data_IF_383170750878
#
_entry.id   IF_383170750878
#
_cell.length_a   1.000
_cell.length_b   1.000
_cell.length_c   1.000
_cell.angle_alpha   90.00
_cell.angle_beta   90.00
_cell.angle_gamma   90.00
#
_symmetry.space_group_name_H-M   'P 1'
#
loop_
_entity.id
_entity.type
_entity.pdbx_description
1 polymer ?
#
# COMPACT_ATOMS: atom_id res chain seq x y z
N UNK A 1 -29.63 5.22 40.74
CA UNK A 1 -29.73 3.96 41.34
C UNK A 1 -29.36 2.84 40.32
N UNK A 2 -28.49 2.18 40.25
CA UNK A 2 -28.07 0.19 40.50
C UNK A 2 -26.74 0.65 40.52
N UNK A 3 -26.91 -0.58 41.99
CA UNK A 3 -25.60 -0.43 42.88
C UNK A 3 -24.81 -2.07 41.93
N UNK A 4 -23.55 -0.75 41.31
CA UNK A 4 -22.41 -2.01 40.98
C UNK A 4 -22.08 -2.33 41.73
N UNK A 5 -22.09 -3.69 42.36
CA UNK A 5 -21.29 -4.19 43.53
C UNK A 5 -19.47 -4.29 42.83
N UNK A 6 -18.63 -3.01 43.84
CA UNK A 6 -17.20 -3.34 43.29
C UNK A 6 -16.63 -4.79 44.19
N UNK A 7 -16.42 -5.56 43.75
CA UNK A 7 -15.42 -6.89 44.54
C UNK A 7 -14.14 -6.67 43.55
N UNK A 8 -13.21 -5.91 43.90
CA UNK A 8 -11.75 -6.19 44.16
C UNK A 8 -11.93 -7.72 45.13
N UNK A 9 -10.44 -7.74 44.90
CA UNK A 9 -9.10 -8.04 45.04
C UNK A 9 -8.16 -8.53 43.87
N UNK A 10 -7.10 -7.80 43.95
CA UNK A 10 -5.79 -8.76 43.79
C UNK A 10 -5.17 -8.78 42.20
N UNK A 11 -4.51 -7.35 42.32
CA UNK A 11 -3.08 -7.42 41.63
C UNK A 11 -2.44 -8.55 41.33
N UNK A 12 -2.32 -8.96 40.36
CA UNK A 12 -0.85 -9.55 39.89
C UNK A 12 -0.74 -9.29 38.29
N UNK A 13 0.85 -9.04 38.30
CA UNK A 13 0.86 -7.87 36.91
C UNK A 13 0.88 -9.27 35.76
N UNK A 14 0.95 -7.64 34.60
CA UNK A 14 0.65 -8.49 33.36
C UNK A 14 1.19 -8.77 32.36
N UNK A 15 1.25 -9.96 31.28
CA UNK A 15 1.82 -9.87 30.54
C UNK A 15 1.18 -10.75 29.20
N UNK A 16 0.18 -9.36 29.00
CA UNK A 16 -0.82 -9.87 27.23
C UNK A 16 -1.08 -8.64 26.90
N UNK A 17 -0.01 -8.63 26.34
CA UNK A 17 -0.35 -7.22 24.52
C UNK A 17 1.39 -7.23 23.93
N UNK A 18 1.94 -8.64 23.49
CA UNK A 18 3.14 -8.69 22.61
C UNK A 18 2.79 -9.73 21.30
N UNK A 19 1.54 -10.04 20.86
CA UNK A 19 1.58 -10.32 19.54
C UNK A 19 -0.31 -10.09 18.80
N UNK A 20 0.02 -8.55 18.41
CA UNK A 20 -1.24 -8.25 17.42
C UNK A 20 -0.41 -7.44 16.35
N UNK A 21 0.96 -8.03 16.13
CA UNK A 21 1.30 -7.86 14.86
C UNK A 21 0.89 -9.23 13.83
N UNK A 22 -0.95 -9.00 14.26
CA UNK A 22 -1.43 -9.55 12.83
C UNK A 22 -1.24 -9.06 11.98
N UNK A 23 -0.48 -9.65 10.69
CA UNK A 23 0.53 -8.99 9.60
C UNK A 23 -0.79 -8.89 8.58
N UNK A 24 -1.47 -7.47 8.66
CA UNK A 24 -2.34 -7.27 7.58
C UNK A 24 -1.36 -6.95 6.20
N UNK A 25 -1.37 -8.21 5.66
CA UNK A 25 -0.89 -9.07 4.11
C UNK A 25 -1.95 -8.25 3.36
N UNK A 26 -1.45 -6.82 3.30
CA UNK A 26 -2.39 -5.58 2.36
C UNK A 26 -2.31 -6.65 0.40
N UNK A 27 -3.03 -7.34 0.70
CA UNK A 27 -3.44 -7.76 -1.35
C UNK A 27 -3.06 -6.24 -1.83
N UNK A 28 -2.02 -6.27 -2.42
CA UNK A 28 -1.66 -5.16 -3.14
C UNK A 28 -2.06 -5.54 -4.82
N UNK A 29 -3.62 -5.04 -4.56
CA UNK A 29 -4.36 -4.87 -6.21
C UNK A 29 -3.91 -3.49 -7.14
N UNK A 30 -3.05 -3.41 -8.12
CA UNK A 30 -2.83 -3.17 -9.47
C UNK A 30 -4.08 -2.89 -10.49
N UNK A 31 -3.81 -1.62 -10.77
CA UNK A 31 -5.42 -1.65 -11.58
C UNK A 31 -4.78 -1.73 -13.12
N UNK A 32 -3.47 -1.86 -13.44
CA UNK A 32 -2.89 -2.08 -15.20
C UNK A 32 -1.97 -2.59 -14.38
N UNK A 33 -1.12 -3.50 -15.95
CA UNK A 33 -0.17 -3.97 -15.87
C UNK A 33 1.22 -3.29 -15.71
N UNK A 34 1.31 -1.66 -16.56
CA UNK A 34 1.95 -0.78 -16.45
C UNK A 34 2.16 -0.24 -14.59
N UNK A 35 1.37 -0.52 -14.12
CA UNK A 35 1.24 0.45 -12.83
C UNK A 35 1.99 -0.71 -12.12
N UNK A 36 1.77 -2.02 -12.09
CA UNK A 36 2.10 -3.08 -11.44
C UNK A 36 4.18 -3.39 -11.30
N UNK A 37 4.28 -3.27 -12.77
CA UNK A 37 5.42 -3.20 -13.52
C UNK A 37 6.18 -1.84 -12.90
N UNK A 38 5.39 -0.68 -13.32
CA UNK A 38 6.28 0.61 -12.45
C UNK A 38 6.39 0.19 -10.93
N UNK A 39 5.54 -0.14 -10.12
CA UNK A 39 5.67 -0.48 -8.95
C UNK A 39 7.19 -1.52 -8.37
N UNK A 40 6.88 -2.82 -8.95
CA UNK A 40 7.86 -3.53 -9.11
C UNK A 40 9.25 -3.22 -9.62
N UNK A 41 9.80 -2.32 -10.26
CA UNK A 41 10.81 -1.49 -10.77
C UNK A 41 11.04 -0.43 -9.45
N UNK A 42 11.08 -0.64 -8.69
CA UNK A 42 10.69 0.40 -7.77
C UNK A 42 10.72 1.78 -7.98
N UNK A 43 9.29 1.81 -8.77
CA UNK A 43 8.84 3.07 -9.21
C UNK A 43 7.78 3.57 -8.07
N UNK A 44 7.56 4.86 -8.29
CA UNK A 44 5.87 5.09 -7.71
C UNK A 44 5.24 5.83 -9.21
N UNK A 45 4.27 4.60 -8.72
CA UNK A 45 2.95 5.11 -10.39
C UNK A 45 2.13 6.10 -9.94
N UNK A 46 1.64 7.24 -10.65
CA UNK A 46 0.87 8.15 -10.67
C UNK A 46 0.08 8.83 -11.32
N UNK A 47 -1.44 8.60 -11.06
CA UNK A 47 -2.44 9.02 -12.05
C UNK A 47 -2.72 10.45 -12.25
N UNK A 48 -2.43 11.62 -13.54
CA UNK A 48 -2.50 12.60 -13.39
C UNK A 48 -3.54 12.69 -15.06
N UNK A 49 -4.64 14.05 -14.80
CA UNK A 49 -5.14 14.36 -15.28
C UNK A 49 -4.24 14.74 -17.00
N UNK A 50 -4.72 14.08 -18.15
CA UNK A 50 -4.53 14.21 -19.80
C UNK A 50 -5.04 15.35 -20.59
N UNK A 51 -4.75 15.94 -21.74
CA UNK A 51 -5.31 16.46 -22.59
C UNK A 51 -6.47 15.53 -23.07
N UNK A 52 -6.23 14.16 -23.27
CA UNK A 52 -6.83 13.24 -23.92
C UNK A 52 -7.44 12.25 -22.71
N UNK A 53 -7.59 12.76 -21.45
CA UNK A 53 -7.67 11.55 -20.55
C UNK A 53 -6.77 11.16 -19.30
N UNK A 54 -7.18 10.72 -18.26
CA UNK A 54 -6.41 10.49 -17.10
C UNK A 54 -5.13 9.37 -17.96
N UNK A 55 -3.89 9.54 -17.81
CA UNK A 55 -2.51 9.17 -17.95
C UNK A 55 -1.93 8.48 -16.85
N UNK A 56 -1.22 7.25 -16.67
CA UNK A 56 0.02 6.64 -15.79
C UNK A 56 1.07 7.25 -15.94
N UNK A 57 1.89 7.61 -14.89
CA UNK A 57 3.60 8.39 -14.77
C UNK A 57 3.76 6.92 -13.71
N UNK A 58 5.27 6.50 -14.55
CA UNK A 58 5.52 6.39 -13.82
C UNK A 58 6.79 7.03 -13.11
N UNK A 59 7.20 7.23 -11.92
CA UNK A 59 8.53 8.22 -11.51
C UNK A 59 9.72 7.40 -10.90
N UNK A 60 10.58 6.89 -11.70
CA UNK A 60 11.78 6.10 -11.39
C UNK A 60 12.40 6.23 -10.30
N UNK A 61 13.15 5.30 -9.64
CA UNK A 61 13.79 5.52 -8.27
C UNK A 61 15.07 6.97 -9.18
N UNK A 62 15.08 7.16 -9.68
CA UNK A 62 16.47 8.30 -10.52
C UNK A 62 15.69 9.69 -10.63
N UNK A 63 14.35 9.27 -10.54
CA UNK A 63 13.42 10.83 -10.45
C UNK A 63 13.14 11.32 -11.78
N UNK A 64 13.50 10.15 -12.60
CA UNK A 64 12.96 10.82 -14.03
C UNK A 64 11.40 10.06 -14.18
N UNK A 65 10.34 10.94 -15.04
CA UNK A 65 9.12 10.14 -14.97
C UNK A 65 8.74 10.00 -16.49
N UNK A 66 8.17 8.71 -16.55
CA UNK A 66 7.93 8.12 -17.84
C UNK A 66 6.41 8.04 -17.88
N UNK A 67 6.03 8.13 -19.37
CA UNK A 67 4.41 7.53 -19.24
C UNK A 67 4.52 5.81 -19.08
N UNK A 68 3.61 5.06 -18.27
CA UNK A 68 3.83 4.20 -17.42
C UNK A 68 3.51 2.95 -18.88
N UNK A 69 2.70 3.29 -19.72
CA UNK A 69 2.48 2.16 -20.30
C UNK A 69 3.72 2.05 -21.95
N UNK A 70 4.27 3.25 -21.84
CA UNK A 70 5.35 3.47 -22.96
C UNK A 70 6.36 2.42 -22.23
N UNK A 71 6.97 2.95 -20.88
CA UNK A 71 7.34 2.34 -20.26
C UNK A 71 7.47 0.77 -20.29
N UNK A 72 6.29 0.16 -19.69
CA UNK A 72 5.81 -1.33 -20.07
C UNK A 72 6.10 -1.63 -21.15
N UNK A 73 5.73 -0.77 -22.46
CA UNK A 73 5.85 -2.13 -23.23
C UNK A 73 7.29 -1.95 -23.91
N UNK A 74 7.99 -0.96 -23.49
CA UNK A 74 9.62 -0.65 -24.06
C UNK A 74 10.39 -2.18 -23.26
N UNK A 75 10.41 -2.60 -22.19
CA UNK A 75 10.89 -3.58 -21.46
C UNK A 75 9.92 -4.81 -21.15
N UNK A 76 9.04 -4.94 -21.94
CA UNK A 76 8.23 -5.91 -22.24
C UNK A 76 7.60 -6.37 -23.46
N UNK A 77 8.54 -6.34 -24.51
CA UNK A 77 8.27 -6.85 -25.77
C UNK A 77 7.97 -8.03 -26.43
N UNK A 78 7.12 -8.23 -27.43
CA UNK A 78 6.19 -9.24 -27.40
C UNK A 78 7.29 -10.23 -27.80
#
# INVERSE_FOLDING_TARGET
>A
MPTVKYLAPLALAGVAALSACAQQEEEVVYSSPEEAFCVQSSGQYVRRSGKAGPIGVCILPDGQERDALAYYRENNPA
#
